data_IF_295663918817
#
_entry.id   IF_295663918817
#
_cell.length_a   1.000
_cell.length_b   1.000
_cell.length_c   1.000
_cell.angle_alpha   90.00
_cell.angle_beta   90.00
_cell.angle_gamma   90.00
#
_symmetry.space_group_name_H-M   'P 1'
#
loop_
_entity.id
_entity.type
_entity.pdbx_description
1 polymer ?
#
# COMPACT_ATOMS: atom_id res chain seq x y z
N UNK A 1 -10.14 -11.21 26.86
CA UNK A 1 -10.75 -10.18 26.09
C UNK A 1 -9.96 -8.84 26.34
N UNK A 2 -9.65 -8.37 25.83
CA UNK A 2 -8.59 -6.60 25.58
C UNK A 2 -9.09 -6.23 26.33
N UNK A 3 -8.99 -5.56 27.70
CA UNK A 3 -9.44 -4.43 28.45
C UNK A 3 -8.57 -2.92 27.76
N UNK A 4 -9.17 -2.76 26.84
CA UNK A 4 -8.40 -1.09 26.06
C UNK A 4 -8.67 0.21 27.13
N UNK A 5 -9.71 0.18 27.84
CA UNK A 5 -9.86 1.38 29.10
C UNK A 5 -8.42 1.28 29.90
N UNK A 6 -8.09 -0.19 30.52
CA UNK A 6 -7.10 0.28 31.18
C UNK A 6 -5.60 0.35 30.66
N UNK A 7 -5.54 -0.49 29.64
CA UNK A 7 -4.11 -0.20 29.02
C UNK A 7 -3.62 1.40 28.21
N UNK A 8 -4.66 1.78 27.83
CA UNK A 8 -4.57 3.10 27.12
C UNK A 8 -4.18 3.99 28.21
N UNK A 9 -4.33 3.90 29.90
CA UNK A 9 -4.15 4.73 30.64
C UNK A 9 -2.17 4.44 31.25
N UNK A 10 -1.77 3.75 30.11
CA UNK A 10 -0.32 3.04 31.16
C UNK A 10 0.27 3.63 29.84
N UNK A 11 2.08 3.83 30.60
CA UNK A 11 2.90 4.21 29.73
C UNK A 11 3.06 3.97 28.35
N UNK A 12 3.87 4.30 27.47
CA UNK A 12 3.69 3.43 25.49
C UNK A 12 4.24 2.36 25.48
N UNK A 13 5.57 2.38 26.50
CA UNK A 13 6.18 0.64 26.37
C UNK A 13 5.14 -0.35 27.10
N UNK A 14 4.54 0.01 28.05
CA UNK A 14 3.74 -0.78 29.22
C UNK A 14 2.80 -1.38 28.04
N UNK A 15 2.14 -0.28 27.05
CA UNK A 15 1.31 -0.67 26.37
C UNK A 15 1.69 -1.36 25.27
N UNK A 16 3.03 -1.20 24.83
CA UNK A 16 3.77 -1.93 23.33
C UNK A 16 3.46 -3.13 23.56
N UNK A 17 4.54 -3.75 25.40
CA UNK A 17 5.00 -4.64 25.80
C UNK A 17 3.47 -5.50 26.25
N UNK A 18 2.11 -4.93 26.28
CA UNK A 18 1.34 -5.44 26.53
C UNK A 18 0.66 -6.35 25.23
N UNK A 19 0.54 -5.28 24.16
CA UNK A 19 -0.20 -5.33 23.11
C UNK A 19 1.21 -6.68 21.93
N UNK A 20 2.06 -7.07 22.42
CA UNK A 20 3.27 -8.06 21.68
C UNK A 20 2.96 -9.02 22.75
N UNK A 21 2.77 -8.86 24.08
CA UNK A 21 2.46 -10.10 24.57
C UNK A 21 1.12 -11.30 24.47
N UNK A 22 -0.01 -9.83 24.29
CA UNK A 22 -1.51 -10.78 23.24
C UNK A 22 -0.88 -10.96 21.93
N UNK A 23 -0.05 -10.46 21.17
CA UNK A 23 -0.05 -10.70 19.88
C UNK A 23 0.37 -12.15 20.09
N UNK A 24 1.36 -12.46 21.20
CA UNK A 24 2.24 -13.75 21.35
C UNK A 24 1.14 -14.67 21.72
N UNK A 25 0.15 -14.59 22.89
CA UNK A 25 -0.24 -15.48 24.15
C UNK A 25 -1.40 -15.85 22.81
N UNK A 26 -2.00 -15.39 22.00
CA UNK A 26 -3.30 -14.90 21.29
C UNK A 26 -3.45 -15.95 19.93
N UNK A 27 -2.16 -14.85 19.23
CA UNK A 27 -2.03 -15.24 17.57
C UNK A 27 -0.45 -15.62 17.51
N UNK A 28 0.06 -16.22 18.68
CA UNK A 28 1.49 -16.97 17.93
C UNK A 28 2.81 -16.14 17.16
N UNK A 29 2.46 -14.88 17.29
CA UNK A 29 3.32 -14.16 16.47
C UNK A 29 4.64 -13.66 17.33
N UNK A 30 6.14 -13.95 16.74
CA UNK A 30 7.16 -13.71 17.21
C UNK A 30 7.56 -12.16 17.88
N UNK A 31 8.38 -11.85 19.18
CA UNK A 31 8.25 -10.68 19.34
C UNK A 31 9.21 -10.21 18.87
N UNK A 32 9.18 -9.63 17.29
CA UNK A 32 10.78 -9.02 16.60
C UNK A 32 10.70 -8.12 17.26
N UNK A 33 10.13 -6.99 17.83
CA UNK A 33 10.16 -5.52 18.37
C UNK A 33 10.01 -5.55 19.61
N UNK A 34 11.13 -4.50 19.86
CA UNK A 34 11.42 -4.17 21.26
C UNK A 34 10.47 -3.01 21.82
N UNK A 35 9.77 -3.08 22.46
CA UNK A 35 8.94 -1.49 22.84
C UNK A 35 9.94 -0.29 22.69
N UNK A 36 11.10 -0.03 23.65
CA UNK A 36 11.80 1.17 23.30
C UNK A 36 12.59 1.59 22.05
N UNK A 37 12.24 0.65 21.11
CA UNK A 37 12.58 0.95 19.74
C UNK A 37 11.79 1.69 18.96
N UNK A 38 10.12 1.01 19.52
CA UNK A 38 9.20 1.49 18.83
C UNK A 38 8.78 3.02 19.50
N UNK A 39 9.04 3.02 20.71
CA UNK A 39 8.25 4.04 21.75
C UNK A 39 9.50 5.30 21.37
N UNK A 40 9.75 5.78 20.14
CA UNK A 40 11.17 6.71 19.72
C UNK A 40 10.41 7.91 19.03
N UNK A 41 10.94 8.94 18.43
CA UNK A 41 9.83 10.22 18.07
C UNK A 41 10.67 9.97 16.10
N UNK A 42 11.20 8.66 15.70
CA UNK A 42 11.67 8.11 14.30
C UNK A 42 11.81 6.49 13.82
N UNK A 43 10.62 5.21 15.00
CA UNK A 43 10.95 4.54 14.61
C UNK A 43 11.23 3.76 13.31
N UNK A 44 11.77 2.35 13.58
CA UNK A 44 12.02 1.79 12.27
C UNK A 44 11.40 1.50 11.41
N UNK A 45 10.73 1.76 9.70
CA UNK A 45 9.39 1.70 9.63
C UNK A 45 9.65 0.70 8.64
N UNK A 46 10.73 -0.65 8.26
CA UNK A 46 10.95 -1.74 8.13
C UNK A 46 10.34 -2.56 9.05
N UNK A 47 10.89 -2.58 10.00
CA UNK A 47 11.06 -3.30 11.18
C UNK A 47 9.56 -3.19 11.65
N UNK A 48 9.09 -2.08 11.85
CA UNK A 48 7.05 -2.00 11.97
C UNK A 48 6.49 -2.65 11.66
N UNK A 49 6.73 -2.55 9.77
CA UNK A 49 6.10 -2.65 8.62
C UNK A 49 6.10 -4.68 8.86
N UNK A 50 6.73 -5.27 8.98
CA UNK A 50 7.20 -6.30 8.56
C UNK A 50 6.19 -7.16 9.94
N UNK A 51 6.40 -6.49 11.42
CA UNK A 51 5.94 -6.76 12.70
C UNK A 51 4.29 -6.94 12.67
N UNK A 52 3.59 -5.63 11.93
CA UNK A 52 2.42 -5.27 11.25
C UNK A 52 1.77 -6.48 10.08
N UNK A 53 2.68 -6.58 9.20
CA UNK A 53 2.77 -7.66 8.45
C UNK A 53 2.42 -9.04 9.23
N UNK A 54 2.82 -9.33 9.74
CA UNK A 54 2.64 -10.75 10.86
C UNK A 54 1.35 -10.64 11.52
N UNK A 55 0.79 -9.32 12.20
CA UNK A 55 -0.01 -9.47 13.05
C UNK A 55 -1.25 -9.67 11.56
N UNK A 56 -1.25 -9.14 10.35
CA UNK A 56 -2.24 -9.11 9.20
C UNK A 56 -2.57 -10.31 9.15
N UNK A 57 -1.50 -11.31 9.11
CA UNK A 57 -1.33 -12.85 8.29
C UNK A 57 -1.68 -13.35 9.23
N UNK A 58 -1.74 -13.32 10.59
CA UNK A 58 -2.31 -13.93 11.44
C UNK A 58 -3.80 -13.70 12.02
N UNK A 59 -4.34 -13.30 11.51
CA UNK A 59 -6.10 -12.45 11.35
C UNK A 59 -6.92 -13.23 10.62
N UNK A 60 -7.99 -13.73 10.34
CA UNK A 60 -9.00 -14.47 9.49
C UNK A 60 -9.16 -13.15 8.76
N UNK A 61 -8.75 -13.75 7.57
CA UNK A 61 -8.83 -12.69 6.07
C UNK A 61 -10.25 -12.70 5.66
N UNK A 62 -11.04 -11.58 5.88
CA UNK A 62 -12.02 -11.60 5.22
C UNK A 62 -11.59 -11.47 3.66
N UNK A 63 -12.39 -11.68 2.88
CA UNK A 63 -12.49 -12.02 1.48
C UNK A 63 -12.09 -10.62 0.80
N UNK A 64 -10.91 -9.94 0.63
CA UNK A 64 -10.17 -9.14 0.08
C UNK A 64 -9.13 -10.16 -0.55
N UNK A 65 -9.01 -10.17 -1.70
CA UNK A 65 -8.08 -11.05 -2.02
C UNK A 65 -6.82 -10.38 -2.20
N UNK A 66 -5.47 -10.68 -1.14
CA UNK A 66 -4.05 -10.29 -1.16
C UNK A 66 -3.31 -11.34 -1.14
N UNK A 67 -3.57 -12.40 -2.48
CA UNK A 67 -3.14 -14.28 -2.58
C UNK A 67 -1.65 -13.82 -2.80
N UNK A 68 -1.01 -12.58 -3.30
CA UNK A 68 0.69 -12.74 -3.95
C UNK A 68 1.57 -12.48 -3.21
N UNK A 69 1.46 -12.26 -1.75
CA UNK A 69 2.68 -11.94 -0.90
C UNK A 69 3.47 -13.26 -0.58
N UNK A 70 3.97 -13.92 -1.76
CA UNK A 70 5.71 -14.65 -1.30
C UNK A 70 6.14 -14.12 -0.78
N UNK A 71 6.42 -13.80 1.06
CA UNK A 71 7.67 -13.57 1.55
C UNK A 71 8.08 -15.18 1.78
N UNK A 72 8.86 -15.71 0.95
CA UNK A 72 9.97 -16.67 1.45
C UNK A 72 11.07 -16.30 2.06
N UNK A 73 11.06 -16.03 3.09
CA UNK A 73 11.83 -16.04 4.40
C UNK A 73 12.74 -17.14 4.44
N UNK A 74 13.78 -17.20 3.47
CA UNK A 74 15.41 -17.56 3.46
C UNK A 74 15.93 -17.29 3.94
N UNK A 75 16.39 -17.95 5.54
CA UNK A 75 17.18 -17.34 6.54
C UNK A 75 18.58 -17.85 5.80
N UNK A 76 19.76 -17.08 5.57
CA UNK A 76 20.75 -17.89 4.84
C UNK A 76 21.99 -17.06 6.41
N UNK A 77 21.85 -17.60 7.19
CA UNK A 77 22.72 -17.35 8.26
C UNK A 77 23.94 -18.52 7.28
N UNK A 78 25.40 -18.12 7.51
CA UNK A 78 26.78 -18.51 7.55
C UNK A 78 27.26 -19.33 6.43
N UNK A 79 27.83 -18.15 5.53
CA UNK A 79 28.88 -19.53 5.05
C UNK A 79 30.42 -18.49 4.71
N UNK A 80 30.93 -18.35 5.82
CA UNK A 80 32.24 -17.84 5.29
C UNK A 80 32.95 -18.43 4.56
N UNK A 81 33.74 -18.22 3.74
CA UNK A 81 35.09 -18.22 2.70
C UNK A 81 35.52 -16.66 2.21
N UNK A 82 36.67 -16.61 2.40
CA UNK A 82 37.52 -15.43 0.91
C UNK A 82 38.76 -16.36 0.59
N UNK A 83 39.39 -16.22 0.24
CA UNK A 83 39.16 -15.64 -1.53
C UNK A 83 39.96 -16.42 -2.83
N UNK A 84 40.80 -15.75 -3.64
CA UNK A 84 41.74 -15.55 -4.79
C UNK A 84 41.45 -16.34 -5.93
N UNK A 85 41.48 -15.56 -7.00
CA UNK A 85 42.42 -15.72 -8.27
C UNK A 85 42.64 -15.22 -9.52
N UNK A 86 43.44 -14.17 -10.09
CA UNK A 86 43.73 -13.51 -10.96
C UNK A 86 43.57 -14.24 -12.23
N UNK A 87 43.59 -13.38 -13.36
CA UNK A 87 44.11 -13.22 -14.55
C UNK A 87 43.57 -13.14 -16.12
N UNK A 88 43.55 -12.30 -16.90
CA UNK A 88 43.45 -12.47 -18.27
C UNK A 88 42.40 -12.17 -19.43
N UNK A 89 42.77 -11.09 -19.89
CA UNK A 89 42.21 -10.07 -21.12
C UNK A 89 41.12 -10.73 -22.35
N UNK A 90 40.27 -10.13 -22.85
CA UNK A 90 40.43 -9.89 -24.08
C UNK A 90 38.99 -10.01 -24.91
N UNK A 91 37.95 -9.05 -25.17
CA UNK A 91 37.19 -8.70 -25.75
C UNK A 91 36.34 -9.77 -26.46
N UNK A 92 34.76 -9.92 -26.14
CA UNK A 92 33.92 -10.43 -27.45
C UNK A 92 32.55 -9.39 -26.87
N UNK A 93 32.00 -8.43 -27.56
CA UNK A 93 30.96 -7.74 -27.53
C UNK A 93 29.75 -9.03 -27.71
N UNK A 94 29.37 -10.07 -26.69
CA UNK A 94 28.14 -10.73 -26.79
C UNK A 94 26.89 -9.72 -26.38
N UNK A 95 25.98 -9.44 -27.42
CA UNK A 95 24.92 -8.82 -27.66
C UNK A 95 23.80 -8.65 -26.29
N UNK A 96 24.23 -7.18 -25.72
CA UNK A 96 23.66 -7.09 -24.58
C UNK A 96 22.32 -7.90 -24.16
N UNK A 97 22.16 -8.81 -23.33
CA UNK A 97 20.84 -8.82 -22.77
C UNK A 97 19.43 -7.21 -22.96
N UNK A 98 19.04 -7.05 -23.91
CA UNK A 98 17.93 -5.67 -23.38
C UNK A 98 17.35 -5.96 -22.26
N UNK A 99 17.10 -4.76 -21.56
CA UNK A 99 16.75 -4.31 -19.92
C UNK A 99 15.85 -4.71 -19.78
N UNK A 100 15.24 -5.82 -19.35
CA UNK A 100 13.76 -6.46 -18.96
C UNK A 100 13.52 -5.27 -17.37
N UNK A 101 14.12 -5.24 -16.85
CA UNK A 101 14.04 -4.25 -15.32
C UNK A 101 14.17 -3.00 -15.75
N UNK A 102 14.06 -1.99 -17.03
CA UNK A 102 14.06 -0.87 -17.52
C UNK A 102 12.59 -0.87 -17.80
N UNK A 103 12.07 -1.52 -18.63
CA UNK A 103 10.63 -1.66 -19.21
C UNK A 103 9.42 -1.77 -18.16
N UNK A 104 10.01 -2.48 -17.66
CA UNK A 104 9.22 -3.16 -15.90
C UNK A 104 9.12 -1.80 -14.98
N UNK A 105 10.17 -0.84 -14.74
CA UNK A 105 10.05 0.21 -14.02
C UNK A 105 9.34 1.31 -14.54
N UNK A 106 9.59 1.30 -16.12
CA UNK A 106 8.34 2.77 -16.77
C UNK A 106 7.54 2.31 -16.45
N UNK A 107 6.85 1.41 -16.67
CA UNK A 107 5.52 0.71 -16.75
C UNK A 107 4.99 0.83 -15.34
N UNK A 108 5.47 0.36 -14.27
CA UNK A 108 5.07 0.16 -12.72
C UNK A 108 5.00 1.88 -12.66
N UNK A 109 5.76 2.61 -13.21
CA UNK A 109 5.44 4.57 -12.89
C UNK A 109 4.55 5.48 -13.83
N UNK A 110 3.98 4.58 -14.98
CA UNK A 110 3.13 4.54 -15.85
C UNK A 110 1.44 4.55 -15.17
N UNK A 111 1.37 3.44 -14.57
CA UNK A 111 0.82 2.95 -13.99
C UNK A 111 0.11 3.74 -12.65
N UNK A 112 1.75 4.47 -12.08
CA UNK A 112 1.10 4.89 -10.47
C UNK A 112 1.01 6.33 -10.69
N UNK A 113 1.69 6.84 -11.99
CA UNK A 113 0.67 8.39 -12.32
C UNK A 113 -0.45 8.36 -12.40
N UNK A 114 -1.01 7.28 -13.36
CA UNK A 114 -2.08 7.37 -13.77
C UNK A 114 -3.36 6.88 -12.57
N UNK A 115 -3.17 6.38 -11.54
CA UNK A 115 -3.68 5.70 -10.54
C UNK A 115 -3.89 7.20 -9.58
N UNK A 116 -2.91 8.10 -9.21
CA UNK A 116 -2.99 9.13 -8.93
C UNK A 116 -3.38 10.62 -9.08
N UNK A 117 -3.71 10.29 -10.02
CA UNK A 117 -4.57 10.92 -11.37
C UNK A 117 -6.12 10.87 -10.78
N UNK A 118 -6.55 9.29 -11.06
CA UNK A 118 -7.51 9.01 -10.57
C UNK A 118 -8.29 9.22 -9.22
N UNK A 119 -7.15 8.86 -8.41
CA UNK A 119 -7.39 8.97 -6.70
C UNK A 119 -7.68 10.60 -6.19
N UNK A 120 -7.21 11.87 -6.87
CA UNK A 120 -7.03 13.01 -6.82
C UNK A 120 -8.13 13.26 -7.32
N UNK A 121 -8.96 13.15 -8.59
CA UNK A 121 -10.10 13.36 -9.25
C UNK A 121 -11.34 12.57 -7.85
N UNK A 122 -11.05 11.58 -7.65
CA UNK A 122 -12.34 10.96 -6.71
C UNK A 122 -12.71 11.65 -6.03
N UNK A 123 -11.38 11.88 -4.59
CA UNK A 123 -11.35 12.85 -3.81
C UNK A 123 -12.01 14.28 -3.58
N UNK A 124 -11.59 15.00 -4.78
CA UNK A 124 -12.87 16.21 -5.24
C UNK A 124 -14.14 16.00 -5.34
N UNK A 125 -14.30 14.90 -6.16
CA UNK A 125 -15.82 14.25 -6.86
C UNK A 125 -16.30 13.87 -5.44
N UNK A 126 -15.82 13.43 -4.30
CA UNK A 126 -16.13 13.26 -2.67
C UNK A 126 -16.74 14.38 -2.03
N UNK A 127 -15.44 15.29 -2.41
CA UNK A 127 -15.69 16.84 -1.64
C UNK A 127 -17.06 17.45 -2.36
N UNK A 128 -17.11 17.25 -3.55
CA UNK A 128 -18.33 18.37 -4.28
C UNK A 128 -19.55 17.31 -3.88
N UNK A 129 -19.53 16.22 -3.58
CA UNK A 129 -20.53 15.40 -3.32
C UNK A 129 -21.07 15.67 -1.46
N UNK A 130 -20.33 15.94 -0.78
CA UNK A 130 -20.44 16.29 0.47
C UNK A 130 -20.74 17.50 0.70
N UNK A 131 -19.97 18.75 0.19
CA UNK A 131 -20.31 19.72 0.21
C UNK A 131 -21.79 20.52 -0.66
N UNK A 132 -22.17 19.64 -1.29
CA UNK A 132 -23.17 19.81 -2.05
C UNK A 132 -24.58 20.74 -1.01
N UNK A 133 -25.14 21.64 -1.43
CA UNK A 133 -25.98 22.29 -0.44
C UNK A 133 -27.88 21.18 -0.44
N UNK A 134 -28.27 21.14 0.52
CA UNK A 134 -29.60 20.85 1.24
C UNK A 134 -30.76 21.14 0.18
N UNK A 135 -31.70 19.92 -0.94
CA UNK A 135 -32.44 20.64 -1.39
C UNK A 135 -33.72 21.12 -0.87
N UNK A 136 -33.28 22.54 -0.41
CA UNK A 136 -34.03 23.14 0.37
C UNK A 136 -34.46 25.10 -0.80
N UNK A 137 -35.56 24.72 -1.11
CA UNK A 137 -36.31 26.06 -1.32
C UNK A 137 -36.44 26.77 -3.03
N UNK A 138 -37.59 26.71 -3.35
CA UNK A 138 -38.09 27.59 -4.45
C UNK A 138 -37.35 26.84 -5.48
N UNK A 139 -38.58 26.58 -6.91
CA UNK A 139 -37.93 25.98 -8.37
C UNK A 139 -36.74 26.12 -8.84
N UNK A 140 -36.68 27.72 -8.73
CA UNK A 140 -35.60 28.55 -9.17
C UNK A 140 -34.19 27.97 -8.96
N UNK A 141 -33.81 27.36 -7.70
CA UNK A 141 -33.07 26.95 -7.02
C UNK A 141 -32.87 25.37 -7.43
N UNK A 142 -34.12 24.61 -7.50
CA UNK A 142 -33.92 23.47 -7.87
C UNK A 142 -33.40 23.16 -9.39
N UNK A 143 -33.69 24.07 -9.85
CA UNK A 143 -32.92 24.05 -11.28
C UNK A 143 -31.66 24.36 -12.12
N UNK A 144 -30.98 25.61 -10.89
CA UNK A 144 -30.02 25.56 -11.11
C UNK A 144 -29.26 24.55 -10.31
N UNK A 145 -29.88 23.88 -9.16
CA UNK A 145 -29.09 22.57 -8.90
C UNK A 145 -29.18 21.24 -9.42
N UNK A 146 -30.11 21.35 -10.54
CA UNK A 146 -30.28 20.32 -11.58
C UNK A 146 -28.86 20.60 -12.33
N UNK A 147 -28.98 21.54 -12.91
CA UNK A 147 -27.95 22.09 -13.86
C UNK A 147 -26.50 21.97 -13.52
N UNK A 148 -26.70 21.80 -12.45
CA UNK A 148 -25.11 21.66 -11.41
C UNK A 148 -24.76 19.85 -11.64
N UNK A 149 -25.57 19.28 -11.10
CA UNK A 149 -25.80 18.18 -11.10
C UNK A 149 -25.44 17.50 -12.25
N UNK A 150 -26.24 17.84 -13.37
CA UNK A 150 -26.18 17.64 -14.70
C UNK A 150 -24.74 17.48 -15.39
N UNK A 151 -24.08 19.02 -14.87
CA UNK A 151 -22.90 19.16 -15.74
C UNK A 151 -21.86 18.26 -14.69
N UNK A 152 -22.00 18.56 -13.31
CA UNK A 152 -20.80 17.02 -12.82
C UNK A 152 -20.90 15.60 -13.33
N UNK A 153 -22.36 15.00 -13.48
CA UNK A 153 -22.57 13.90 -14.39
C UNK A 153 -21.89 13.66 -15.00
N UNK A 154 -21.39 14.83 -16.35
CA UNK A 154 -20.53 14.70 -17.23
C UNK A 154 -19.59 14.70 -17.52
N UNK A 155 -19.16 15.41 -16.27
CA UNK A 155 -18.12 15.15 -15.99
C UNK A 155 -17.16 14.22 -15.31
N UNK A 156 -18.14 13.36 -14.49
CA UNK A 156 -17.72 12.38 -13.43
C UNK A 156 -17.83 11.37 -15.12
N UNK A 157 -18.99 11.34 -16.10
CA UNK A 157 -18.83 10.51 -17.38
C UNK A 157 -17.39 10.67 -18.00
N UNK A 158 -16.77 11.93 -18.38
CA UNK A 158 -15.69 11.97 -19.09
C UNK A 158 -14.79 11.42 -18.04
N UNK A 159 -14.44 10.99 -16.53
CA UNK A 159 -13.29 10.32 -16.40
C UNK A 159 -13.59 8.90 -16.00
N UNK A 160 -14.43 8.47 -16.70
CA UNK A 160 -14.32 6.81 -16.68
C UNK A 160 -13.47 6.15 -18.35
N UNK A 161 -12.69 7.05 -18.94
CA UNK A 161 -12.09 6.92 -19.92
C UNK A 161 -10.43 6.53 -18.77
N UNK A 162 -10.54 7.70 -18.05
CA UNK A 162 -9.24 7.79 -16.98
C UNK A 162 -8.94 6.69 -16.42
N UNK A 163 -10.00 5.61 -15.52
CA UNK A 163 -10.66 4.85 -14.84
C UNK A 163 -10.45 3.52 -15.71
N UNK A 164 -10.16 3.40 -16.80
CA UNK A 164 -10.45 2.38 -17.70
C UNK A 164 -8.90 2.14 -17.87
N UNK A 165 -8.51 3.33 -18.07
CA UNK A 165 -7.32 2.91 -18.87
C UNK A 165 -5.92 2.73 -17.62
N UNK A 166 -6.34 3.14 -15.81
CA UNK A 166 -5.65 2.66 -15.21
C UNK A 166 -6.01 1.35 -14.71
N UNK A 167 -7.35 0.46 -14.90
CA UNK A 167 -7.27 -0.72 -14.51
C UNK A 167 -6.38 -1.40 -16.13
N UNK A 168 -6.65 -1.48 -17.26
CA UNK A 168 -5.87 -1.93 -18.33
C UNK A 168 -4.69 -1.48 -17.89
N UNK A 169 -4.07 -0.10 -17.59
CA UNK A 169 -2.35 -0.85 -17.37
C UNK A 169 -2.40 -1.80 -16.06
N UNK A 170 -3.28 -1.89 -15.04
CA UNK A 170 -3.17 -2.65 -14.06
C UNK A 170 -3.19 -4.22 -14.23
N UNK A 171 -3.90 -4.44 -15.22
CA UNK A 171 -4.58 -5.82 -15.97
C UNK A 171 -3.00 -6.59 -16.27
N UNK A 172 -2.63 -5.16 -17.66
CA UNK A 172 -1.35 -5.48 -18.20
C UNK A 172 -0.52 -6.13 -17.38
N UNK A 173 0.34 -5.27 -16.42
CA UNK A 173 0.79 -5.31 -15.65
C UNK A 173 0.80 -6.86 -14.39
N UNK A 174 -0.50 -7.13 -14.10
CA UNK A 174 -0.88 -8.70 -13.72
C UNK A 174 -0.67 -9.84 -14.61
N UNK A 175 -0.79 -9.70 -15.88
CA UNK A 175 -0.72 -10.35 -17.22
C UNK A 175 0.67 -10.81 -17.28
N UNK A 176 1.99 -10.05 -17.19
CA UNK A 176 2.92 -10.37 -16.97
C UNK A 176 4.19 -11.06 -16.25
N UNK A 177 3.32 -11.65 -14.40
CA UNK A 177 3.65 -12.33 -13.75
C UNK A 177 3.60 -13.73 -14.09
#
# INVERSE_FOLDING_TARGET
MFDFMNVSRKHPNARLEHAFRVAHEQLGIERLLDPEDVNTSVPDKKSVMMYVMCLFQSLPHSEMDLGNLDMSVHSDTSSVSSPMAEGGTLSVPVSRPISLATNVSVELGGYQVALEEVLTWLLEAEDKLSNSPDVEGSLEIVKEQFHYHEGFLLELAGHQEGVGAVLEEGARMLSEE
#
